data_IF_348310492330
#
_entry.id   IF_348310492330
#
_cell.length_a   1.000
_cell.length_b   1.000
_cell.length_c   1.000
_cell.angle_alpha   90.00
_cell.angle_beta   90.00
_cell.angle_gamma   90.00
#
_symmetry.space_group_name_H-M   'P 1'
#
loop_
_entity.id
_entity.type
_entity.pdbx_description
1 polymer ?
#
# COMPACT_ATOMS: atom_id res chain seq x y z
N UNK A 1 -0.10 3.40 -4.74
CA UNK A 1 1.38 2.98 -5.58
C UNK A 1 2.52 2.78 -4.46
N UNK A 2 3.34 2.25 -4.37
CA UNK A 2 4.99 2.30 -4.12
C UNK A 2 5.98 3.38 -4.95
N UNK A 3 6.26 4.60 -4.31
CA UNK A 3 7.01 5.04 -5.25
C UNK A 3 8.17 5.75 -4.33
N UNK A 4 9.32 6.11 -4.77
CA UNK A 4 10.77 6.78 -4.49
C UNK A 4 10.70 8.14 -4.53
N UNK A 5 10.26 8.77 -2.79
CA UNK A 5 10.34 10.26 -2.73
C UNK A 5 12.24 10.56 -2.62
N UNK A 6 12.41 11.67 -3.47
CA UNK A 6 13.67 11.56 -2.89
C UNK A 6 14.20 12.88 -2.17
N UNK A 7 14.17 12.86 -1.27
CA UNK A 7 14.56 14.40 -0.32
C UNK A 7 15.98 14.37 0.55
N UNK A 8 15.99 15.56 0.23
CA UNK A 8 18.17 15.64 0.28
C UNK A 8 18.86 14.57 -0.52
N UNK A 9 19.58 13.70 -0.11
CA UNK A 9 20.66 12.88 -1.03
C UNK A 9 19.85 11.39 -0.55
N UNK A 10 18.64 11.28 0.39
CA UNK A 10 18.06 9.77 0.19
C UNK A 10 16.81 9.87 -0.51
N UNK A 11 17.06 8.45 -0.45
CA UNK A 11 16.05 7.44 -1.64
C UNK A 11 14.66 6.83 -0.59
N UNK A 12 13.36 8.32 -0.28
CA UNK A 12 12.55 7.20 0.40
C UNK A 12 11.27 6.54 0.20
N UNK A 13 11.36 5.37 0.09
CA UNK A 13 10.06 4.85 -0.25
C UNK A 13 9.21 4.70 0.74
N UNK A 14 7.41 5.84 -0.44
CA UNK A 14 6.38 6.25 0.03
C UNK A 14 5.18 5.46 -0.35
N UNK A 15 4.28 5.53 0.14
CA UNK A 15 2.91 5.37 -0.55
C UNK A 15 2.26 6.55 -1.20
N UNK A 16 2.11 6.65 -2.70
CA UNK A 16 1.22 7.54 -3.35
C UNK A 16 0.37 6.93 -3.78
N UNK A 17 -1.04 7.99 -3.45
CA UNK A 17 -2.15 7.93 -4.13
C UNK A 17 -2.23 7.56 -5.81
N UNK A 18 -2.85 6.51 -5.96
CA UNK A 18 -3.19 6.38 -7.19
C UNK A 18 -4.14 7.52 -8.20
N UNK A 19 -5.03 8.21 -6.99
CA UNK A 19 -6.16 9.30 -7.69
C UNK A 19 -4.94 10.66 -7.73
N UNK A 20 -4.46 11.35 -6.87
CA UNK A 20 -4.56 12.68 -6.86
C UNK A 20 -2.91 12.69 -6.85
N UNK A 21 -2.16 11.67 -6.81
CA UNK A 21 -0.40 11.61 -6.67
C UNK A 21 0.16 12.39 -5.32
N UNK A 22 -0.51 12.63 -4.48
CA UNK A 22 0.48 13.12 -3.54
C UNK A 22 0.47 11.80 -2.54
N UNK A 23 1.55 11.88 -1.19
CA UNK A 23 1.53 11.05 -0.29
C UNK A 23 0.88 10.84 0.28
N UNK A 24 0.56 9.45 0.49
CA UNK A 24 0.02 8.96 1.58
C UNK A 24 0.78 8.71 2.87
N UNK A 25 0.91 10.25 3.93
CA UNK A 25 1.81 10.20 4.73
C UNK A 25 1.56 8.99 5.87
N UNK A 26 0.33 9.17 6.38
CA UNK A 26 -0.26 8.57 7.47
C UNK A 26 -1.06 7.09 6.95
N UNK A 27 -1.02 6.12 7.30
CA UNK A 27 -1.55 5.04 7.19
C UNK A 27 -3.11 4.74 7.55
N UNK A 28 -3.61 5.40 8.86
CA UNK A 28 -4.93 5.63 9.07
C UNK A 28 -5.67 6.40 8.03
N UNK A 29 -5.16 7.26 7.03
CA UNK A 29 -5.55 7.99 5.83
C UNK A 29 -6.06 7.41 4.71
N UNK A 30 -4.95 6.15 4.41
CA UNK A 30 -4.90 5.46 3.36
C UNK A 30 -5.93 3.86 3.36
N UNK A 31 -5.92 3.52 1.99
CA UNK A 31 -6.97 2.89 1.72
C UNK A 31 -6.47 1.42 0.59
N UNK A 32 -6.37 0.66 0.42
CA UNK A 32 -5.99 -0.27 -0.90
C UNK A 32 -7.51 -0.74 -1.14
N UNK A 33 -7.50 -0.55 -2.65
CA UNK A 33 -8.59 -1.13 -2.84
C UNK A 33 -8.32 -2.32 -4.86
N UNK A 34 -8.93 -2.93 -4.73
CA UNK A 34 -8.53 -3.89 -5.56
C UNK A 34 -10.46 -4.47 -6.12
N UNK A 35 -10.02 -5.26 -7.44
CA UNK A 35 -11.20 -5.75 -8.05
C UNK A 35 -11.82 -7.14 -7.05
N UNK A 36 -13.01 -7.09 -6.69
CA UNK A 36 -14.28 -8.12 -6.52
C UNK A 36 -14.22 -8.93 -7.13
N UNK A 37 -13.28 -9.91 -7.77
CA UNK A 37 -13.81 -10.86 -9.02
C UNK A 37 -14.72 -12.04 -8.65
N UNK A 38 -15.86 -12.31 -9.44
CA UNK A 38 -16.75 -13.41 -9.34
C UNK A 38 -15.66 -14.47 -9.18
N UNK A 39 -15.07 -15.08 -10.18
CA UNK A 39 -14.42 -16.05 -9.78
C UNK A 39 -13.01 -15.98 -9.64
N UNK A 40 -11.99 -16.86 -8.48
CA UNK A 40 -10.84 -16.69 -8.13
C UNK A 40 -10.38 -17.78 -8.46
N UNK A 41 -9.28 -18.02 -9.59
CA UNK A 41 -8.09 -19.15 -9.59
C UNK A 41 -7.44 -18.81 -8.46
N UNK A 42 -6.78 -20.48 -8.00
CA UNK A 42 -5.92 -20.66 -7.03
C UNK A 42 -4.81 -19.73 -7.53
N UNK A 43 -3.61 -18.90 -7.10
CA UNK A 43 -2.72 -18.17 -6.90
C UNK A 43 -2.70 -17.12 -8.28
N UNK A 44 -4.06 -16.64 -8.62
CA UNK A 44 -4.37 -15.41 -8.97
C UNK A 44 -4.07 -14.08 -8.35
N UNK A 45 -3.22 -13.59 -8.93
CA UNK A 45 -2.85 -12.50 -8.46
C UNK A 45 -3.26 -11.16 -9.74
N UNK A 46 -3.71 -10.47 -8.37
CA UNK A 46 -4.59 -9.27 -9.06
C UNK A 46 -4.18 -7.62 -8.56
N UNK A 47 -4.09 -6.53 -9.24
CA UNK A 47 -3.45 -4.87 -8.96
C UNK A 47 -4.08 -4.57 -7.96
N UNK A 48 -3.46 -3.54 -6.77
CA UNK A 48 -3.83 -2.95 -5.72
C UNK A 48 -3.59 -1.03 -5.62
N UNK A 49 -4.91 -0.77 -5.75
CA UNK A 49 -4.65 0.80 -5.84
C UNK A 49 -4.57 1.50 -4.54
N UNK A 50 -3.89 2.23 -4.29
CA UNK A 50 -3.11 2.87 -3.27
C UNK A 50 -3.75 4.44 -3.01
N UNK A 51 -4.62 4.74 -2.17
CA UNK A 51 -5.70 5.81 -2.29
C UNK A 51 -6.23 6.38 -0.77
N UNK A 52 -6.07 7.89 -0.87
CA UNK A 52 -6.41 8.45 0.47
C UNK A 52 -8.03 8.08 0.82
N UNK A 53 -8.06 7.29 1.68
CA UNK A 53 -9.79 7.74 2.35
C UNK A 53 -10.59 9.02 1.65
N UNK A 54 -11.83 8.47 1.86
CA UNK A 54 -13.02 9.98 1.34
C UNK A 54 -12.58 9.91 -0.24
N UNK A 55 -12.57 11.17 -0.66
CA UNK A 55 -12.91 11.57 -2.04
C UNK A 55 -11.67 10.73 -3.17
N UNK A 56 -10.97 10.03 -2.90
CA UNK A 56 -9.91 9.43 -3.87
C UNK A 56 -10.34 8.00 -3.68
N UNK A 57 -11.00 7.60 -2.49
CA UNK A 57 -11.40 6.07 -2.47
C UNK A 57 -12.75 5.96 -3.46
N UNK A 58 -13.66 7.09 -2.98
CA UNK A 58 -14.90 7.00 -4.20
C UNK A 58 -14.38 7.28 -5.52
N UNK A 59 -13.50 7.89 -5.95
CA UNK A 59 -12.86 8.41 -7.32
C UNK A 59 -12.59 7.38 -8.10
N UNK A 60 -11.47 6.65 -7.23
CA UNK A 60 -10.92 4.86 -7.68
C UNK A 60 -12.05 4.20 -8.15
N UNK A 61 -13.46 4.03 -6.85
CA UNK A 61 -14.27 3.11 -7.49
C UNK A 61 -14.99 3.37 -8.50
N UNK A 62 -15.55 4.18 -8.63
CA UNK A 62 -15.93 5.05 -9.80
C UNK A 62 -15.43 4.84 -11.00
N UNK A 63 -13.86 4.95 -10.98
CA UNK A 63 -12.68 4.37 -12.15
C UNK A 63 -13.20 2.72 -12.81
N UNK A 64 -13.05 1.60 -11.44
CA UNK A 64 -13.14 0.61 -11.83
C UNK A 64 -14.24 0.44 -12.01
N UNK A 65 -14.13 -0.60 -13.21
CA UNK A 65 -15.29 -1.15 -13.99
C UNK A 65 -15.71 -2.40 -13.16
N UNK A 66 -15.00 -3.27 -12.20
CA UNK A 66 -15.88 -4.11 -11.70
C UNK A 66 -15.95 -3.92 -10.74
N UNK A 67 -16.67 -4.63 -9.54
CA UNK A 67 -17.42 -4.89 -8.04
C UNK A 67 -15.72 -4.68 -7.27
N UNK A 68 -15.10 -3.39 -6.24
CA UNK A 68 -14.55 -3.29 -5.85
C UNK A 68 -14.29 -3.82 -4.06
N UNK A 69 -13.35 -4.24 -3.63
CA UNK A 69 -13.11 -4.40 -2.27
C UNK A 69 -12.20 -3.59 -1.74
N UNK A 70 -11.93 -3.53 -0.40
CA UNK A 70 -10.74 -2.76 -0.22
C UNK A 70 -10.36 -2.73 1.34
N UNK A 71 -9.12 -2.84 1.98
CA UNK A 71 -8.72 -2.91 3.10
C UNK A 71 -8.21 -1.26 3.75
N UNK A 72 -8.40 -1.18 4.66
CA UNK A 72 -7.36 0.04 5.59
C UNK A 72 -5.93 0.06 4.98
N UNK A 73 -4.97 0.45 4.85
CA UNK A 73 -3.51 0.80 4.55
C UNK A 73 -2.84 0.11 6.03
N UNK A 74 -3.33 0.06 7.02
CA UNK A 74 -2.52 -0.24 7.95
C UNK A 74 -2.99 -1.90 8.07
N UNK A 75 -3.48 -2.13 7.53
CA UNK A 75 -4.28 -3.98 7.47
C UNK A 75 -3.68 -4.81 6.20
N UNK A 76 -3.10 -3.66 5.31
CA UNK A 76 -3.01 -4.00 4.15
C UNK A 76 -1.31 -3.96 4.10
N UNK A 77 -0.74 -3.04 4.88
CA UNK A 77 0.73 -3.50 5.28
C UNK A 77 1.05 -4.28 6.19
N UNK A 78 0.16 -4.84 7.03
CA UNK A 78 0.05 -6.11 8.17
C UNK A 78 -0.14 -7.30 7.65
N UNK A 79 -0.99 -7.35 6.14
CA UNK A 79 -0.70 -8.95 5.62
C UNK A 79 -0.15 -8.77 4.70
N UNK A 80 0.86 -7.77 4.06
CA UNK A 80 1.66 -7.89 2.94
C UNK A 80 2.87 -8.43 3.99
N UNK A 81 3.10 -7.97 5.45
CA UNK A 81 4.62 -8.57 6.26
C UNK A 81 4.21 -9.83 6.56
N UNK A 82 2.74 -10.28 6.90
CA UNK A 82 2.79 -11.79 7.31
C UNK A 82 2.90 -12.63 6.23
N UNK A 83 2.51 -11.86 4.64
CA UNK A 83 2.77 -12.88 3.70
C UNK A 83 4.55 -13.11 2.98
N UNK A 84 5.28 -11.79 3.85
CA UNK A 84 5.83 -12.12 3.11
C UNK A 84 7.48 -12.42 4.50
N UNK A 85 6.95 -12.81 5.37
CA UNK A 85 6.90 -13.25 6.66
C UNK A 85 8.02 -12.51 7.62
N UNK A 86 7.89 -11.70 7.11
CA UNK A 86 8.25 -10.21 8.21
C UNK A 86 7.30 -10.16 9.32
N UNK A 87 7.97 -10.42 10.62
CA UNK A 87 7.51 -10.29 11.94
C UNK A 87 8.71 -9.00 12.87
N UNK A 88 7.97 -9.09 14.32
CA UNK A 88 8.60 -8.18 15.22
C UNK A 88 10.56 -8.74 15.09
N UNK A 89 11.00 -9.97 14.89
CA UNK A 89 12.23 -10.22 15.17
C UNK A 89 12.87 -10.19 13.64
N UNK A 90 11.87 -10.32 12.68
CA UNK A 90 12.76 -9.80 11.13
C UNK A 90 12.64 -8.43 11.26
N UNK A 91 12.06 -7.80 11.83
CA UNK A 91 12.13 -5.96 11.46
C UNK A 91 13.45 -5.56 12.19
N UNK A 92 13.47 -5.97 13.45
CA UNK A 92 14.81 -5.51 14.47
C UNK A 92 15.92 -5.91 13.54
N UNK A 93 16.00 -7.34 12.98
CA UNK A 93 17.16 -7.90 12.14
C UNK A 93 17.35 -6.71 11.13
N UNK A 94 16.67 -6.26 10.21
CA UNK A 94 16.20 -5.55 9.08
C UNK A 94 17.11 -3.80 9.90
N UNK A 95 16.83 -3.34 10.34
CA UNK A 95 17.13 -2.15 11.46
C UNK A 95 18.55 -2.35 11.45
N UNK A 96 18.93 -3.24 12.08
CA UNK A 96 20.27 -4.02 12.43
C UNK A 96 20.93 -3.67 11.33
N UNK A 97 20.81 -4.18 10.27
CA UNK A 97 21.27 -4.61 8.66
C UNK A 97 21.53 -2.94 8.27
N UNK A 98 20.50 -2.61 8.00
CA UNK A 98 20.35 -0.99 7.02
C UNK A 98 20.44 0.12 7.77
N UNK A 99 20.35 -0.19 9.25
CA UNK A 99 20.99 1.02 10.19
C UNK A 99 20.15 2.03 10.03
N UNK A 100 19.99 3.17 9.51
CA UNK A 100 19.32 4.49 9.52
C UNK A 100 18.05 4.56 8.98
N UNK A 101 17.36 4.85 9.45
CA UNK A 101 16.00 5.47 8.66
C UNK A 101 16.20 6.53 7.40
N UNK A 102 15.54 6.10 6.14
CA UNK A 102 15.66 7.00 5.05
C UNK A 102 14.40 7.93 4.94
N UNK A 103 13.97 7.90 6.07
CA UNK A 103 12.71 9.54 5.78
C UNK A 103 13.18 10.78 6.96
#
# INVERSE_FOLDING_TARGET
MIKILFKDTLSCPIFSCDICGDMIGDLSEGAAIFADLPRRAENMKIDVLHVHKGKCHELAEQKMTSKCEWQPLGAHLYFLCANTEVDGKQLEKLKRIHGTRTT
#
